data_IF_254127483980
#
_entry.id   IF_254127483980
#
_cell.length_a   1.000
_cell.length_b   1.000
_cell.length_c   1.000
_cell.angle_alpha   90.00
_cell.angle_beta   90.00
_cell.angle_gamma   90.00
#
_symmetry.space_group_name_H-M   'P 1'
#
loop_
_entity.id
_entity.type
_entity.pdbx_description
1 polymer ?
#
# COMPACT_ATOMS: atom_id res chain seq x y z
N UNK A 1 -25.53 -1.35 9.74
CA UNK A 1 -24.40 -2.85 9.50
C UNK A 1 -22.93 -2.17 10.16
N UNK A 2 -22.58 -2.93 10.78
CA UNK A 2 -21.71 -2.97 11.81
C UNK A 2 -20.30 -3.13 10.86
N UNK A 3 -19.15 -2.07 11.16
CA UNK A 3 -18.14 -1.29 10.61
C UNK A 3 -17.31 -2.67 11.18
N UNK A 4 -16.52 -3.20 10.00
CA UNK A 4 -15.57 -3.83 10.60
C UNK A 4 -14.54 -3.45 10.94
N UNK A 5 -13.50 -4.40 11.80
CA UNK A 5 -12.38 -3.38 12.71
C UNK A 5 -11.34 -2.55 12.09
N UNK A 6 -11.27 -2.86 10.75
CA UNK A 6 -10.52 -2.44 9.91
C UNK A 6 -11.46 -1.16 9.63
N UNK A 7 -12.50 -0.93 8.96
CA UNK A 7 -13.13 0.25 8.44
C UNK A 7 -13.47 1.37 9.59
N UNK A 8 -13.58 0.60 10.71
CA UNK A 8 -13.79 1.50 11.94
C UNK A 8 -12.41 2.75 11.97
N UNK A 9 -11.10 1.89 12.06
CA UNK A 9 -9.88 2.38 12.22
C UNK A 9 -9.62 3.24 11.41
N UNK A 10 -9.88 3.21 9.83
CA UNK A 10 -9.64 3.93 8.91
C UNK A 10 -10.98 5.30 8.80
N UNK A 11 -11.71 5.06 8.86
CA UNK A 11 -12.75 5.97 9.13
C UNK A 11 -13.08 6.78 10.46
N UNK A 12 -11.97 6.12 11.48
CA UNK A 12 -11.51 7.01 12.94
C UNK A 12 -10.61 8.28 12.70
N UNK A 13 -9.13 7.36 11.67
CA UNK A 13 -8.45 8.34 11.77
C UNK A 13 -8.37 9.56 10.41
N UNK A 14 -9.29 8.94 9.49
CA UNK A 14 -9.74 10.33 8.61
C UNK A 14 -10.63 10.98 9.25
N UNK A 15 -11.57 10.91 9.84
CA UNK A 15 -12.49 11.87 10.81
C UNK A 15 -11.63 12.66 11.75
N UNK A 16 -10.05 12.48 11.95
CA UNK A 16 -9.44 13.48 12.43
C UNK A 16 -8.31 13.81 12.10
N UNK A 17 -8.46 14.07 10.56
CA UNK A 17 -7.25 13.79 9.84
C UNK A 17 -6.76 15.49 10.02
N UNK A 18 -7.16 16.45 10.16
CA UNK A 18 -6.71 17.57 10.39
C UNK A 18 -5.87 18.05 11.97
N UNK A 19 -6.44 17.44 12.74
CA UNK A 19 -5.66 17.42 14.24
C UNK A 19 -4.22 16.33 14.08
N UNK A 20 -4.24 15.29 13.24
CA UNK A 20 -3.58 14.62 13.35
C UNK A 20 -2.18 14.28 12.28
N UNK A 21 -2.90 14.96 11.36
CA UNK A 21 -1.43 15.67 10.44
C UNK A 21 -1.19 16.75 10.40
N UNK A 22 -1.74 17.68 11.19
CA UNK A 22 -0.40 19.15 11.90
C UNK A 22 0.12 17.90 12.63
N UNK A 23 0.39 16.99 13.06
CA UNK A 23 1.64 16.11 13.79
C UNK A 23 2.35 15.46 12.73
N UNK A 24 1.93 14.77 12.14
CA UNK A 24 2.40 13.81 10.86
C UNK A 24 1.89 12.94 10.53
N UNK A 25 2.07 13.30 9.15
CA UNK A 25 1.54 12.34 7.68
C UNK A 25 1.34 10.69 7.68
N UNK A 26 2.42 10.12 8.91
CA UNK A 26 2.58 9.27 8.89
C UNK A 26 1.98 8.12 10.14
N UNK A 27 1.51 7.17 9.15
CA UNK A 27 0.81 6.55 10.29
C UNK A 27 1.78 5.06 10.18
N UNK A 28 2.22 4.01 11.51
CA UNK A 28 2.48 2.83 11.51
C UNK A 28 1.71 1.86 11.79
N UNK A 29 1.35 1.04 11.22
CA UNK A 29 0.39 0.18 11.29
C UNK A 29 0.90 -1.33 11.37
N UNK A 30 0.31 -2.25 12.02
CA UNK A 30 0.37 -4.32 12.66
C UNK A 30 -0.19 -4.35 10.93
N UNK A 31 0.35 -5.76 10.69
CA UNK A 31 0.32 -6.43 9.16
C UNK A 31 -1.19 -6.81 9.27
N UNK A 32 -1.86 -6.97 9.98
CA UNK A 32 -3.49 -6.80 10.25
C UNK A 32 -4.18 -6.18 9.28
N UNK A 33 -3.37 -4.83 8.93
CA UNK A 33 -3.67 -3.65 8.00
C UNK A 33 -3.58 -3.70 7.11
N UNK A 34 -2.54 -4.37 6.86
CA UNK A 34 -1.64 -4.45 5.42
C UNK A 34 -3.14 -5.41 4.18
N UNK A 35 -4.08 -4.35 4.49
CA UNK A 35 -5.28 -5.02 3.47
C UNK A 35 -5.55 -3.48 2.61
N UNK A 36 -6.15 -3.74 1.18
CA UNK A 36 -6.63 -2.64 0.55
C UNK A 36 -7.44 -1.65 1.45
N UNK A 37 -8.56 -2.35 1.78
CA UNK A 37 -9.74 -1.62 2.65
C UNK A 37 -9.32 -0.60 3.45
N UNK A 38 -8.25 -1.00 4.29
CA UNK A 38 -7.45 0.41 4.78
C UNK A 38 -6.51 0.90 4.21
N UNK A 39 -5.55 0.43 3.41
CA UNK A 39 -4.56 1.15 2.81
C UNK A 39 -4.72 1.93 1.90
N UNK A 40 -6.28 1.72 1.02
CA UNK A 40 -6.62 2.51 0.05
C UNK A 40 -7.35 4.10 0.47
N UNK A 41 -8.46 3.91 1.15
CA UNK A 41 -8.73 5.26 1.85
C UNK A 41 -7.69 6.07 2.77
N UNK A 42 -6.70 5.61 3.30
CA UNK A 42 -5.64 6.73 4.26
C UNK A 42 -5.04 6.83 3.11
N UNK A 43 -4.53 6.20 2.19
CA UNK A 43 -3.71 7.22 1.30
C UNK A 43 -4.15 7.82 0.31
N UNK A 44 -5.69 7.92 0.06
CA UNK A 44 -6.75 8.78 -0.49
C UNK A 44 -6.76 9.94 0.60
N UNK A 45 -6.58 9.88 1.46
CA UNK A 45 -6.50 10.59 3.00
C UNK A 45 -5.33 11.28 3.07
N UNK A 46 -4.58 11.22 2.10
CA UNK A 46 -2.70 11.89 2.05
C UNK A 46 -2.16 11.33 3.33
N UNK A 47 -2.63 10.45 4.03
CA UNK A 47 -1.43 9.63 5.26
C UNK A 47 -0.48 8.78 4.26
N UNK A 48 0.82 8.68 4.38
CA UNK A 48 1.75 7.56 4.55
C UNK A 48 1.42 5.87 5.47
N UNK A 49 1.08 5.15 4.98
CA UNK A 49 1.44 3.70 6.00
C UNK A 49 1.87 2.98 5.92
N UNK A 50 2.74 2.74 7.05
CA UNK A 50 4.65 2.03 7.04
C UNK A 50 3.33 1.19 7.78
N UNK A 51 3.52 -0.39 6.69
CA UNK A 51 3.17 -2.05 7.34
C UNK A 51 4.18 -2.87 7.33
N UNK A 52 4.10 -4.02 7.81
CA UNK A 52 4.75 -5.15 7.47
C UNK A 52 3.61 -6.04 6.83
N UNK A 53 4.04 -6.32 5.72
CA UNK A 53 3.25 -7.62 5.04
C UNK A 53 3.24 -8.75 5.60
N UNK A 54 2.18 -9.29 5.29
CA UNK A 54 1.91 -10.62 6.14
C UNK A 54 3.14 -11.79 5.36
N UNK A 55 2.94 -12.85 6.20
CA UNK A 55 4.24 -13.87 5.75
C UNK A 55 4.18 -14.80 4.96
N UNK A 56 2.72 -14.83 4.47
CA UNK A 56 1.78 -15.65 3.21
C UNK A 56 1.43 -14.51 2.15
N UNK A 57 2.21 -13.93 1.89
CA UNK A 57 1.73 -12.21 1.09
C UNK A 57 2.40 -13.44 -0.39
N UNK A 58 1.76 -13.20 -1.69
CA UNK A 58 2.38 -13.11 -2.85
C UNK A 58 2.17 -11.31 -3.63
N UNK A 59 3.48 -11.14 -3.91
CA UNK A 59 3.72 -10.35 -4.50
C UNK A 59 4.19 -10.26 -5.95
N UNK A 60 3.47 -9.32 -6.72
CA UNK A 60 3.23 -9.58 -8.24
C UNK A 60 4.11 -7.77 -8.66
N UNK A 61 5.07 -7.85 -9.81
CA UNK A 61 5.06 -6.74 -10.45
C UNK A 61 3.98 -5.84 -11.29
N UNK A 62 3.30 -4.70 -10.99
CA UNK A 62 1.92 -4.05 -11.93
C UNK A 62 2.58 -3.96 -13.21
N UNK A 63 2.06 -4.81 -14.32
CA UNK A 63 2.73 -4.30 -15.66
C UNK A 63 2.62 -2.87 -15.85
N UNK A 64 3.77 -3.02 -17.01
CA UNK A 64 3.78 -1.61 -17.59
C UNK A 64 3.41 -1.56 -19.31
N UNK A 65 2.63 -2.63 -19.80
CA UNK A 65 2.06 -2.61 -20.71
C UNK A 65 0.56 -1.74 -20.91
N UNK A 66 0.74 -1.08 -21.36
CA UNK A 66 -0.59 -0.32 -21.93
C UNK A 66 -1.61 -1.35 -22.67
N UNK A 67 -2.89 -0.84 -22.06
CA UNK A 67 -3.73 -1.75 -22.51
C UNK A 67 -4.00 -1.22 -24.17
N UNK A 68 -4.30 -2.46 -24.71
CA UNK A 68 -3.89 -2.44 -26.45
C UNK A 68 -5.35 -2.42 -26.60
N UNK A 69 -6.18 -2.04 -26.10
CA UNK A 69 -7.45 -2.05 -27.02
C UNK A 69 -8.33 -3.20 -27.39
N UNK A 70 -7.71 -4.18 -28.12
CA UNK A 70 -7.66 -5.59 -28.47
C UNK A 70 -8.73 -6.33 -27.31
N UNK A 71 -10.09 -7.24 -27.83
CA UNK A 71 -10.75 -7.91 -27.30
C UNK A 71 -9.97 -9.02 -26.23
N UNK A 72 -10.22 -8.95 -25.00
CA UNK A 72 -9.29 -10.01 -24.02
C UNK A 72 -9.30 -9.09 -22.63
N UNK A 73 -8.70 -10.43 -21.85
CA UNK A 73 -8.61 -9.61 -20.53
C UNK A 73 -6.97 -8.87 -20.46
N UNK A 74 -7.32 -7.54 -20.02
CA UNK A 74 -5.59 -6.73 -20.32
C UNK A 74 -5.28 -7.79 -18.91
N UNK A 75 -3.50 -7.84 -19.44
CA UNK A 75 -2.88 -8.12 -18.30
C UNK A 75 -2.30 -7.07 -16.92
N UNK A 76 -2.29 -7.61 -16.32
CA UNK A 76 -2.45 -6.66 -14.98
C UNK A 76 -1.27 -6.56 -14.26
N UNK A 77 -0.17 -7.87 -14.59
CA UNK A 77 1.18 -8.29 -13.81
C UNK A 77 2.12 -8.45 -15.16
N UNK A 78 2.94 -8.45 -14.72
CA UNK A 78 4.31 -8.93 -15.40
C UNK A 78 5.36 -10.19 -14.69
N UNK A 79 4.67 -10.46 -13.25
CA UNK A 79 5.39 -12.01 -12.75
C UNK A 79 4.93 -11.54 -11.42
N UNK A 80 5.04 -12.89 -10.57
CA UNK A 80 5.86 -12.64 -9.40
C UNK A 80 7.04 -11.95 -8.68
N UNK A 81 7.14 -11.44 -7.59
CA UNK A 81 8.38 -11.04 -6.99
C UNK A 81 9.01 -12.19 -6.40
N UNK A 82 10.41 -12.14 -7.67
CA UNK A 82 11.23 -13.07 -6.58
C UNK A 82 12.69 -12.24 -5.51
N UNK A 83 12.10 -12.44 -4.63
CA UNK A 83 13.21 -11.75 -3.52
C UNK A 83 14.92 -11.67 -3.38
N UNK A 84 14.57 -13.00 -4.14
CA UNK A 84 16.33 -13.23 -4.57
C UNK A 84 17.11 -12.60 -5.32
N UNK A 85 16.01 -11.70 -6.02
CA UNK A 85 16.66 -11.18 -7.60
C UNK A 85 15.65 -10.31 -7.98
N UNK A 86 15.31 -9.11 -6.80
CA UNK A 86 14.80 -8.26 -6.55
C UNK A 86 15.14 -7.58 -8.15
N UNK A 87 13.77 -6.57 -8.64
CA UNK A 87 14.49 -5.75 -10.26
C UNK A 87 13.88 -4.59 -9.28
N UNK A 88 14.72 -3.80 -9.19
CA UNK A 88 14.75 -2.65 -7.76
C UNK A 88 14.33 -1.50 -8.97
N UNK A 89 14.80 -1.39 -10.24
CA UNK A 89 13.87 -0.34 -11.45
C UNK A 89 12.44 0.11 -11.08
N UNK A 90 12.05 -1.28 -10.38
CA UNK A 90 10.04 -1.20 -10.43
C UNK A 90 9.76 -0.66 -8.91
N UNK A 91 10.95 -0.11 -8.51
CA UNK A 91 10.78 -0.12 -6.80
C UNK A 91 11.29 1.28 -6.58
N UNK A 92 10.60 2.24 -5.63
CA UNK A 92 10.77 3.53 -5.12
C UNK A 92 11.57 3.56 -4.26
N UNK A 93 12.47 4.37 -4.28
CA UNK A 93 13.74 3.90 -3.10
C UNK A 93 13.12 5.23 -2.35
N UNK A 94 13.33 5.18 -0.83
CA UNK A 94 12.38 5.86 0.59
C UNK A 94 13.72 6.11 0.78
N UNK A 95 14.85 7.32 1.66
CA UNK A 95 16.03 7.97 2.33
C UNK A 95 15.61 7.71 3.54
N UNK A 96 16.18 7.19 4.62
CA UNK A 96 16.06 7.30 5.71
C UNK A 96 16.92 7.75 6.42
N UNK A 97 17.33 8.72 7.83
CA UNK A 97 18.02 8.98 8.50
C UNK A 97 19.39 8.34 8.64
N UNK A 98 19.09 7.22 8.65
CA UNK A 98 20.79 6.23 9.15
C UNK A 98 21.12 4.90 7.36
N UNK A 99 19.65 5.07 6.83
CA UNK A 99 19.87 4.34 5.85
C UNK A 99 19.30 4.29 4.32
N UNK A 100 19.01 2.60 4.06
CA UNK A 100 17.99 2.93 2.73
C UNK A 100 16.75 2.01 2.72
N UNK A 101 15.77 2.57 2.62
CA UNK A 101 14.69 1.21 2.41
C UNK A 101 14.23 1.29 1.16
#
# INVERSE_FOLDING_TARGET
>A
MGKNLVNWYSSYLISKKEEIQSISKMVVADAFFSKETFITPMCESDYHVISRFRNDVILYYPTLEKKTGKRGHPKWFDGKIDFANLDLTRCKEYKVNKGKL
#
